data_IF_622481959612
#
_entry.id   IF_622481959612
#
_cell.length_a   1.000
_cell.length_b   1.000
_cell.length_c   1.000
_cell.angle_alpha   90.00
_cell.angle_beta   90.00
_cell.angle_gamma   90.00
#
_symmetry.space_group_name_H-M   'P 1'
#
loop_
_entity.id
_entity.type
_entity.pdbx_description
1 polymer ?
#
# COMPACT_ATOMS: atom_id res chain seq x y z
N UNK A 1 21.09 39.96 -24.72
CA UNK A 1 20.92 38.50 -24.45
C UNK A 1 19.75 38.31 -24.55
N UNK A 2 18.79 38.23 -25.02
CA UNK A 2 17.06 37.89 -25.10
C UNK A 2 17.21 36.48 -25.35
N UNK A 3 16.57 35.59 -24.57
CA UNK A 3 15.81 34.74 -24.50
C UNK A 3 14.49 34.66 -25.16
N UNK A 4 13.81 34.04 -26.20
CA UNK A 4 11.90 34.04 -26.35
C UNK A 4 11.89 32.59 -25.43
N UNK A 5 10.82 32.84 -24.84
CA UNK A 5 10.04 31.55 -24.61
C UNK A 5 9.18 31.25 -25.85
N UNK A 6 9.12 29.88 -25.84
CA UNK A 6 7.86 29.45 -26.67
C UNK A 6 7.03 28.48 -26.24
N UNK A 7 5.73 28.23 -26.39
CA UNK A 7 5.10 27.21 -25.35
C UNK A 7 4.30 26.29 -26.74
N UNK A 8 4.05 24.85 -25.85
CA UNK A 8 3.43 23.76 -26.81
C UNK A 8 2.96 22.72 -25.63
N UNK A 9 1.99 22.44 -26.04
CA UNK A 9 1.48 21.36 -25.93
C UNK A 9 1.04 20.16 -24.53
N UNK A 10 -1.00 20.82 -24.68
CA UNK A 10 -1.74 20.46 -23.68
C UNK A 10 -2.13 19.06 -24.30
N UNK A 11 -1.80 17.88 -23.36
CA UNK A 11 -2.64 16.51 -23.73
C UNK A 11 -3.49 16.37 -22.16
N UNK A 12 -4.63 16.45 -23.10
CA UNK A 12 -6.06 16.23 -22.46
C UNK A 12 -6.07 14.61 -22.28
N UNK A 13 -5.54 14.03 -21.04
CA UNK A 13 -6.15 12.93 -20.49
C UNK A 13 -7.18 12.40 -20.01
N UNK A 14 -8.11 11.40 -20.37
CA UNK A 14 -9.21 11.03 -20.37
C UNK A 14 -9.30 9.92 -19.41
N UNK A 15 -10.09 10.52 -18.35
CA UNK A 15 -10.58 9.21 -17.00
C UNK A 15 -11.28 8.35 -17.63
N UNK A 16 -11.18 7.42 -17.25
CA UNK A 16 -12.13 6.15 -17.65
C UNK A 16 -12.14 6.23 -15.91
N UNK A 17 -13.64 5.78 -15.59
CA UNK A 17 -14.42 6.28 -14.38
C UNK A 17 -14.61 4.59 -14.28
N UNK A 18 -13.61 3.97 -13.19
CA UNK A 18 -14.28 2.72 -12.63
C UNK A 18 -15.41 3.24 -11.38
N UNK A 19 -16.64 2.39 -11.69
CA UNK A 19 -17.90 2.48 -10.48
C UNK A 19 -17.21 1.63 -9.48
N UNK A 20 -16.94 2.33 -8.52
CA UNK A 20 -17.39 1.60 -7.11
C UNK A 20 -18.74 1.07 -6.97
N UNK A 21 -18.63 -0.62 -7.18
CA UNK A 21 -20.34 -0.97 -6.33
C UNK A 21 -19.76 -1.20 -5.13
N UNK A 22 -20.71 -0.26 -4.22
CA UNK A 22 -20.74 -1.19 -2.58
C UNK A 22 -21.18 -3.06 -2.74
N UNK A 23 -20.46 -3.20 -2.07
CA UNK A 23 -20.40 -4.54 -1.40
C UNK A 23 -21.96 -4.85 -0.61
N UNK A 24 -22.69 -5.75 -0.94
CA UNK A 24 -23.65 -5.75 -0.04
C UNK A 24 -23.33 -6.56 1.34
N UNK A 25 -23.98 -6.26 2.72
CA UNK A 25 -24.16 -6.52 3.81
C UNK A 25 -24.68 -8.15 3.73
N UNK A 26 -23.47 -9.24 4.12
CA UNK A 26 -23.89 -10.51 4.31
C UNK A 26 -24.59 -11.15 5.47
N UNK A 27 -25.53 -11.73 5.53
CA UNK A 27 -25.90 -12.44 6.22
C UNK A 27 -25.20 -14.23 7.28
N UNK A 28 -24.92 -13.64 8.49
CA UNK A 28 -24.01 -14.95 9.26
C UNK A 28 -24.92 -16.19 9.03
N UNK A 29 -24.14 -17.31 8.74
CA UNK A 29 -24.79 -18.67 8.76
C UNK A 29 -25.25 -19.45 10.36
N UNK A 30 -26.38 -19.74 9.56
CA UNK A 30 -27.17 -20.58 11.24
C UNK A 30 -26.19 -22.01 11.31
N UNK A 31 -25.57 -22.30 12.38
CA UNK A 31 -25.09 -23.52 12.77
C UNK A 31 -25.68 -24.56 12.78
N UNK A 32 -25.88 -25.49 11.89
CA UNK A 32 -27.14 -26.66 12.26
C UNK A 32 -25.87 -27.85 12.94
N UNK A 33 -26.63 -28.58 14.26
CA UNK A 33 -26.21 -29.48 15.05
C UNK A 33 -25.65 -31.19 14.06
N UNK A 34 -24.19 -31.10 14.54
CA UNK A 34 -23.97 -32.15 13.84
C UNK A 34 -24.47 -34.02 14.02
N UNK A 35 -25.12 -34.89 13.45
CA UNK A 35 -25.47 -36.08 14.70
C UNK A 35 -24.58 -36.91 14.83
N UNK A 36 -24.47 -37.38 16.08
CA UNK A 36 -22.88 -38.51 16.98
C UNK A 36 -23.22 -39.85 16.04
N UNK A 37 -22.20 -40.06 14.79
CA UNK A 37 -22.27 -41.46 14.99
C UNK A 37 -21.41 -42.37 15.32
N UNK A 38 -22.02 -43.83 15.56
CA UNK A 38 -21.45 -44.73 16.32
C UNK A 38 -20.54 -45.83 15.71
N UNK A 39 -19.65 -45.74 16.28
CA UNK A 39 -18.43 -46.73 16.24
C UNK A 39 -18.66 -47.87 15.65
N UNK A 40 -18.29 -48.33 14.37
CA UNK A 40 -18.31 -49.95 13.92
C UNK A 40 -17.10 -50.23 13.49
N UNK A 41 -16.24 -51.02 14.04
CA UNK A 41 -15.01 -51.22 13.92
C UNK A 41 -14.70 -52.51 12.59
N UNK A 42 -14.36 -52.67 11.73
CA UNK A 42 -14.03 -53.44 10.80
C UNK A 42 -12.91 -53.19 10.04
N UNK A 43 -12.03 -54.05 10.07
CA UNK A 43 -10.53 -54.52 9.56
C UNK A 43 -10.60 -54.67 8.49
N UNK A 44 -10.80 -54.47 7.28
CA UNK A 44 -9.99 -55.23 6.46
C UNK A 44 -9.01 -54.75 4.94
N UNK A 45 -7.67 -54.41 5.30
CA UNK A 45 -7.19 -54.28 3.80
C UNK A 45 -6.96 -52.77 3.86
N UNK A 46 -6.23 -51.69 3.62
CA UNK A 46 -5.73 -50.65 3.07
C UNK A 46 -4.51 -50.72 2.86
N UNK A 47 -3.85 -51.61 1.89
CA UNK A 47 -2.23 -51.92 1.27
C UNK A 47 -2.15 -51.83 -0.31
N UNK A 48 -2.68 -50.60 -0.55
CA UNK A 48 -1.98 -50.08 -1.71
C UNK A 48 -2.53 -48.35 -2.11
N UNK A 49 -1.96 -47.72 -1.27
CA UNK A 49 -2.19 -46.12 -1.93
C UNK A 49 -0.79 -45.25 -1.52
N UNK A 50 0.27 -46.05 -1.42
CA UNK A 50 1.41 -45.23 -0.88
C UNK A 50 2.11 -45.22 -2.04
N UNK A 51 2.12 -45.65 -3.52
CA UNK A 51 3.01 -45.51 -4.67
C UNK A 51 2.55 -44.38 -5.76
N UNK A 52 1.45 -43.79 -5.31
CA UNK A 52 1.38 -43.01 -6.37
C UNK A 52 1.74 -41.40 -5.48
N UNK A 53 2.89 -41.05 -5.09
CA UNK A 53 3.24 -39.75 -4.96
C UNK A 53 3.60 -38.94 -6.51
N UNK A 54 2.79 -38.37 -6.93
CA UNK A 54 2.57 -37.78 -8.30
C UNK A 54 4.21 -36.95 -8.47
N UNK A 55 4.77 -37.46 -9.05
CA UNK A 55 5.76 -36.38 -9.97
C UNK A 55 5.56 -34.87 -10.24
N UNK A 56 4.33 -33.95 -10.28
CA UNK A 56 3.81 -33.24 -11.14
C UNK A 56 3.95 -32.15 -9.64
N UNK A 57 3.37 -32.74 -8.39
CA UNK A 57 3.42 -32.08 -7.22
C UNK A 57 4.45 -31.06 -7.45
N UNK A 58 5.95 -31.66 -6.58
CA UNK A 58 7.01 -31.65 -6.43
C UNK A 58 8.02 -31.03 -7.56
N UNK A 59 7.34 -30.67 -8.41
CA UNK A 59 7.84 -29.42 -9.80
C UNK A 59 7.05 -28.18 -9.55
N UNK A 60 6.05 -28.41 -8.95
CA UNK A 60 5.05 -27.58 -8.80
C UNK A 60 5.51 -26.34 -7.82
N UNK A 61 6.08 -27.31 -6.11
CA UNK A 61 6.07 -26.62 -5.39
C UNK A 61 7.99 -26.31 -5.45
N UNK A 62 8.74 -26.82 -6.66
CA UNK A 62 9.76 -26.32 -6.95
C UNK A 62 10.33 -24.99 -7.45
N UNK A 63 8.95 -24.85 -8.71
CA UNK A 63 8.93 -23.68 -8.88
C UNK A 63 8.42 -22.62 -7.82
N UNK A 64 7.77 -22.64 -7.24
CA UNK A 64 7.13 -21.75 -6.23
C UNK A 64 8.23 -21.52 -5.46
N UNK A 65 9.36 -22.16 -4.83
CA UNK A 65 10.40 -21.96 -4.10
C UNK A 65 11.36 -21.05 -4.83
N UNK A 66 11.65 -21.47 -6.00
CA UNK A 66 12.37 -20.61 -7.19
C UNK A 66 11.92 -19.32 -7.37
N UNK A 67 10.26 -19.09 -8.15
CA UNK A 67 9.10 -17.87 -7.44
C UNK A 67 9.96 -16.67 -5.81
N UNK A 68 9.77 -17.65 -4.83
CA UNK A 68 9.75 -16.80 -3.90
C UNK A 68 11.28 -16.10 -3.48
N UNK A 69 11.97 -16.90 -3.96
CA UNK A 69 13.97 -16.71 -3.82
C UNK A 69 14.05 -15.37 -5.08
N UNK A 70 13.64 -15.42 -6.02
CA UNK A 70 14.04 -14.51 -7.09
C UNK A 70 13.35 -13.08 -6.64
N UNK A 71 11.98 -13.06 -6.27
CA UNK A 71 11.13 -12.32 -5.54
C UNK A 71 12.35 -11.87 -4.04
N UNK A 72 12.11 -12.29 -3.42
CA UNK A 72 12.82 -12.22 -2.40
C UNK A 72 14.93 -11.59 -2.92
N UNK A 73 15.19 -11.79 -3.73
CA UNK A 73 16.41 -11.20 -4.62
C UNK A 73 16.44 -9.83 -4.73
N UNK A 74 14.95 -9.40 -5.93
CA UNK A 74 14.54 -8.45 -6.36
C UNK A 74 14.21 -7.41 -5.14
N UNK A 75 13.64 -7.69 -4.31
CA UNK A 75 13.72 -6.84 -2.98
C UNK A 75 14.83 -6.39 -2.58
N UNK A 76 15.47 -6.62 -2.36
CA UNK A 76 16.83 -6.96 -1.64
C UNK A 76 17.61 -5.77 -2.60
N UNK A 77 17.49 -6.26 -4.27
CA UNK A 77 18.35 -5.38 -4.80
C UNK A 77 17.98 -3.88 -5.33
N UNK A 78 16.43 -3.86 -4.79
CA UNK A 78 15.53 -2.67 -4.89
C UNK A 78 15.69 -1.63 -3.42
N UNK A 79 15.84 -2.43 -2.49
CA UNK A 79 16.49 -2.22 -1.28
C UNK A 79 17.64 -1.72 -0.99
N UNK A 80 18.32 -2.07 -1.75
CA UNK A 80 19.96 -1.87 -1.21
C UNK A 80 20.22 -0.46 -2.43
N UNK A 81 19.70 -0.70 -3.29
CA UNK A 81 19.54 0.75 -4.12
C UNK A 81 19.25 1.60 -3.17
N UNK A 82 18.36 1.51 -2.60
CA UNK A 82 17.26 3.08 -2.30
C UNK A 82 18.49 3.63 -0.61
N UNK A 83 18.67 2.43 -0.08
CA UNK A 83 19.96 2.27 1.33
C UNK A 83 21.23 3.05 1.02
N UNK A 84 21.53 2.83 -0.54
CA UNK A 84 22.72 3.32 -1.23
C UNK A 84 22.36 4.86 -1.52
N UNK A 85 21.60 4.94 -1.79
CA UNK A 85 21.63 6.83 -2.09
C UNK A 85 20.81 7.14 -1.10
N UNK A 86 20.54 7.03 -0.08
CA UNK A 86 20.27 7.34 1.47
C UNK A 86 21.86 7.51 1.84
N UNK A 87 22.92 6.63 2.00
CA UNK A 87 24.12 6.56 2.74
C UNK A 87 24.71 7.76 1.90
N UNK A 88 24.56 7.84 0.33
CA UNK A 88 25.40 8.91 -0.06
C UNK A 88 25.07 10.21 0.39
N UNK A 89 23.31 10.90 0.41
CA UNK A 89 23.13 11.74 1.12
C UNK A 89 23.81 12.18 2.42
N UNK A 90 23.58 11.12 3.33
CA UNK A 90 24.54 11.23 4.47
C UNK A 90 25.73 11.17 4.71
N UNK A 91 26.46 10.46 3.79
CA UNK A 91 27.79 10.84 3.64
C UNK A 91 28.48 12.53 3.17
N UNK A 92 27.52 13.05 2.19
CA UNK A 92 27.81 14.25 2.01
C UNK A 92 27.75 15.39 2.87
N UNK A 93 26.18 15.13 3.46
CA UNK A 93 25.76 16.23 4.82
C UNK A 93 26.92 16.52 6.01
N UNK A 94 27.80 14.90 6.24
CA UNK A 94 28.47 14.71 6.90
C UNK A 94 30.20 14.89 6.81
N UNK A 95 30.23 14.81 5.49
CA UNK A 95 31.84 14.84 4.91
C UNK A 95 32.34 13.89 5.30
N UNK A 96 31.73 12.44 5.20
CA UNK A 96 32.09 10.74 5.76
C UNK A 96 32.11 10.33 4.17
N UNK A 97 33.08 9.06 4.27
CA UNK A 97 32.72 7.91 3.10
C UNK A 97 32.11 6.67 3.39
N UNK A 98 31.28 5.72 3.13
CA UNK A 98 30.41 4.92 3.71
C UNK A 98 31.41 3.85 2.68
N UNK A 99 31.81 2.76 3.41
CA UNK A 99 32.07 1.77 2.08
C UNK A 99 31.05 0.56 1.37
N UNK A 100 31.27 0.03 0.64
CA UNK A 100 30.76 -1.00 -0.14
C UNK A 100 30.20 -1.77 0.66
N UNK A 101 30.55 -2.76 1.59
CA UNK A 101 30.58 -3.58 2.71
C UNK A 101 29.54 -2.86 3.68
N UNK A 102 29.65 -1.61 4.04
CA UNK A 102 28.99 -0.92 4.99
C UNK A 102 27.19 -0.80 4.80
N UNK A 103 27.22 -0.47 3.19
CA UNK A 103 26.09 -0.38 2.46
C UNK A 103 25.15 -1.77 2.57
N UNK A 104 26.09 -2.55 2.08
CA UNK A 104 25.41 -3.89 2.05
C UNK A 104 24.67 -4.48 3.38
N UNK A 105 25.61 -4.17 4.22
CA UNK A 105 25.08 -4.44 6.19
C UNK A 105 24.08 -3.91 6.10
N UNK A 106 24.31 -2.68 6.21
CA UNK A 106 23.04 -1.91 6.26
C UNK A 106 21.71 -2.30 5.74
N UNK A 107 21.67 -2.49 4.41
CA UNK A 107 20.57 -3.24 3.39
C UNK A 107 20.18 -4.20 4.11
N UNK A 108 20.74 -5.28 4.78
CA UNK A 108 20.92 -6.40 5.38
C UNK A 108 20.36 -6.33 6.84
N UNK A 109 20.63 -5.65 7.25
CA UNK A 109 19.99 -5.18 8.78
C UNK A 109 18.44 -4.87 8.72
N UNK A 110 18.43 -3.65 7.58
CA UNK A 110 16.84 -2.92 7.19
C UNK A 110 16.28 -4.06 6.97
N UNK A 111 16.54 -5.43 5.83
CA UNK A 111 15.94 -6.63 5.29
C UNK A 111 15.02 -7.49 6.50
N UNK A 112 16.16 -7.40 7.25
CA UNK A 112 15.38 -8.15 8.45
C UNK A 112 14.71 -7.61 9.15
N UNK A 113 14.83 -6.22 9.71
CA UNK A 113 14.03 -5.15 10.47
C UNK A 113 12.64 -5.32 9.79
N UNK A 114 12.58 -5.17 9.02
CA UNK A 114 10.88 -5.08 7.97
C UNK A 114 10.34 -6.43 8.75
N UNK A 115 10.61 -7.48 8.89
CA UNK A 115 10.02 -8.79 9.47
C UNK A 115 9.38 -8.67 10.36
N UNK A 116 10.55 -7.90 11.49
CA UNK A 116 9.89 -7.70 12.68
C UNK A 116 9.12 -6.62 12.70
N UNK A 117 8.92 -5.52 12.21
CA UNK A 117 8.14 -4.55 11.81
C UNK A 117 6.70 -4.71 11.73
N UNK A 118 6.91 -5.51 10.53
CA UNK A 118 4.99 -6.70 9.70
C UNK A 118 4.58 -7.24 10.70
N UNK A 119 5.49 -8.20 11.61
CA UNK A 119 4.96 -8.76 12.77
C UNK A 119 4.51 -7.85 13.70
N UNK A 120 4.91 -6.96 14.66
CA UNK A 120 4.67 -6.38 15.29
C UNK A 120 3.27 -5.42 15.29
N UNK A 121 3.13 -4.71 13.82
CA UNK A 121 2.54 -4.08 12.89
C UNK A 121 0.85 -4.95 12.82
N UNK A 122 1.09 -5.98 12.25
CA UNK A 122 0.33 -7.04 12.08
C UNK A 122 -0.21 -7.20 13.94
N UNK A 123 0.13 -7.32 14.86
CA UNK A 123 0.07 -7.38 16.46
C UNK A 123 -0.66 -6.62 16.77
N UNK A 124 -0.32 -5.44 16.57
CA UNK A 124 -1.16 -3.83 16.98
C UNK A 124 -2.24 -3.74 16.31
N UNK A 125 -2.92 -4.27 15.32
CA UNK A 125 -3.97 -3.83 14.31
C UNK A 125 -4.81 -5.11 15.06
N UNK A 126 -4.07 -6.48 15.07
CA UNK A 126 -5.34 -7.17 15.34
C UNK A 126 -5.66 -6.85 16.83
N UNK A 127 -4.61 -6.30 17.65
CA UNK A 127 -5.56 -6.00 19.34
C UNK A 127 -6.32 -5.27 19.38
N UNK A 128 -6.50 -4.12 18.42
CA UNK A 128 -7.19 -2.74 18.20
C UNK A 128 -8.61 -3.50 17.67
N UNK A 129 -8.83 -4.90 17.25
CA UNK A 129 -9.90 -5.82 16.84
C UNK A 129 -9.67 -5.03 15.30
N UNK A 130 -8.65 -4.69 14.31
CA UNK A 130 -8.79 -4.41 13.32
C UNK A 130 -7.91 -5.15 11.93
N UNK A 131 -8.62 -5.21 10.97
CA UNK A 131 -7.20 -6.12 9.69
C UNK A 131 -7.17 -4.76 9.20
N UNK A 132 -6.60 -3.76 9.56
CA UNK A 132 -6.55 -2.85 8.34
C UNK A 132 -5.07 -2.24 9.78
N UNK A 133 -4.09 -2.18 9.33
CA UNK A 133 -2.86 -0.64 10.04
C UNK A 133 -3.18 0.41 9.37
N UNK A 134 -3.02 1.36 10.82
CA UNK A 134 -3.65 2.97 10.93
C UNK A 134 -2.20 3.66 11.65
N UNK A 135 -2.31 5.11 11.75
CA UNK A 135 -1.03 5.93 11.68
C UNK A 135 -0.70 5.29 13.32
N UNK A 136 -1.32 5.24 13.97
CA UNK A 136 -1.35 4.86 15.89
C UNK A 136 -1.06 3.44 15.89
N UNK A 137 -0.35 2.60 15.11
CA UNK A 137 0.10 1.41 15.10
C UNK A 137 1.45 1.43 15.00
N UNK A 138 1.66 2.51 13.62
CA UNK A 138 2.89 3.37 13.40
C UNK A 138 3.36 4.11 14.57
N UNK A 139 2.84 4.90 15.35
CA UNK A 139 3.75 5.52 16.19
C UNK A 139 3.71 4.71 17.40
N UNK A 140 3.18 3.24 17.66
CA UNK A 140 3.03 2.88 18.61
C UNK A 140 4.52 1.65 18.53
N UNK A 141 4.78 1.18 17.42
CA UNK A 141 6.08 0.68 16.46
C UNK A 141 7.24 1.91 17.52
N UNK A 142 6.88 3.04 17.48
CA UNK A 142 8.27 3.91 17.32
C UNK A 142 8.39 4.65 18.87
N UNK A 143 7.22 3.86 20.02
CA UNK A 143 7.93 3.94 21.32
C UNK A 143 8.58 4.49 21.94
N UNK A 144 9.80 3.69 21.87
CA UNK A 144 11.13 2.85 22.73
C UNK A 144 12.14 4.24 22.29
N UNK A 145 12.24 4.98 21.33
CA UNK A 145 12.73 6.43 21.13
C UNK A 145 11.01 7.99 20.96
N UNK A 146 11.73 8.67 22.18
CA UNK A 146 11.22 10.08 22.41
C UNK A 146 11.09 10.62 21.39
N UNK A 147 12.31 10.98 20.87
CA UNK A 147 13.08 12.03 19.99
C UNK A 147 11.90 11.12 18.27
N UNK A 148 12.57 9.50 18.13
CA UNK A 148 11.55 9.24 16.80
C UNK A 148 10.22 9.30 17.10
N UNK A 149 9.59 8.93 17.98
CA UNK A 149 8.01 8.91 18.11
C UNK A 149 7.72 10.73 17.93
N UNK A 150 8.31 12.01 18.25
CA UNK A 150 7.96 12.63 17.97
C UNK A 150 7.83 13.23 16.69
N UNK A 151 9.42 12.94 16.00
CA UNK A 151 9.38 12.92 14.78
C UNK A 151 8.34 12.44 13.63
N UNK A 152 7.95 11.31 13.78
CA UNK A 152 7.09 9.94 13.14
C UNK A 152 5.82 11.07 13.23
N UNK A 153 5.31 11.57 14.55
CA UNK A 153 4.10 11.98 15.04
C UNK A 153 4.03 13.21 14.23
N UNK A 154 4.81 14.19 14.18
CA UNK A 154 4.92 15.31 13.17
C UNK A 154 4.72 15.17 11.85
N UNK A 155 4.92 14.17 11.54
CA UNK A 155 5.12 13.58 10.00
C UNK A 155 3.90 13.39 9.61
N UNK A 156 2.91 12.29 10.31
CA UNK A 156 1.90 12.07 10.24
C UNK A 156 0.88 13.31 10.59
N UNK A 157 1.28 14.13 11.15
CA UNK A 157 0.41 15.61 10.94
C UNK A 157 0.00 15.99 9.82
N UNK A 158 1.65 15.98 9.11
CA UNK A 158 1.85 16.87 8.05
C UNK A 158 1.24 16.28 6.53
N UNK A 159 1.75 14.57 6.65
CA UNK A 159 0.17 13.76 5.95
C UNK A 159 -0.73 13.94 5.72
N UNK A 160 -1.15 14.34 7.25
CA UNK A 160 -2.68 14.31 7.03
C UNK A 160 -3.06 15.62 6.79
N UNK A 161 -2.93 16.84 7.11
CA UNK A 161 -2.97 18.02 6.65
C UNK A 161 -3.30 18.00 5.14
N UNK A 162 -2.12 17.43 4.17
CA UNK A 162 -1.91 17.15 3.10
C UNK A 162 -3.17 16.47 1.83
N UNK A 163 -3.51 15.24 3.00
CA UNK A 163 -4.32 14.88 2.50
C UNK A 163 -5.77 15.51 2.60
N UNK A 164 -6.04 16.06 3.74
CA UNK A 164 -7.14 17.00 3.88
C UNK A 164 -7.71 17.92 2.78
N UNK A 165 -6.15 18.99 2.30
CA UNK A 165 -6.35 19.91 0.81
C UNK A 165 -6.12 19.16 -0.22
N UNK A 166 -6.06 18.05 -0.41
CA UNK A 166 -6.51 17.64 -1.81
C UNK A 166 -8.00 16.76 -1.81
N UNK A 167 -8.12 16.16 -0.58
CA UNK A 167 -9.56 16.57 -0.87
C UNK A 167 -10.63 18.00 -0.84
N UNK A 168 -10.64 18.50 -0.36
CA UNK A 168 -11.01 19.95 -0.45
C UNK A 168 -10.62 20.78 -1.48
N UNK A 169 -9.38 20.60 -2.70
CA UNK A 169 -9.42 20.72 -3.81
C UNK A 169 -10.20 19.93 -4.84
N UNK A 170 -10.12 18.79 -4.36
CA UNK A 170 -11.61 18.10 -5.17
C UNK A 170 -13.17 18.18 -5.49
N UNK A 171 -13.18 18.59 -3.87
CA UNK A 171 -14.71 18.84 -3.75
C UNK A 171 -15.08 20.35 -3.96
N UNK A 172 -14.02 21.67 -4.90
CA UNK A 172 -14.20 22.61 -5.29
C UNK A 172 -14.00 22.33 -6.68
N UNK A 173 -13.17 21.60 -7.01
CA UNK A 173 -13.65 20.86 -8.71
C UNK A 173 -14.77 20.26 -9.31
N UNK A 174 -15.44 19.54 -8.27
CA UNK A 174 -16.88 19.32 -8.54
C UNK A 174 -17.92 20.32 -8.35
N UNK A 175 -18.04 21.13 -7.37
CA UNK A 175 -19.14 22.34 -7.38
C UNK A 175 -18.93 23.06 -8.62
N UNK A 176 -17.47 23.53 -8.92
CA UNK A 176 -17.83 24.26 -9.87
C UNK A 176 -18.01 24.40 -11.47
N UNK A 177 -18.54 22.99 -11.77
CA UNK A 177 -18.34 22.59 -12.57
C UNK A 177 -20.10 23.02 -13.62
N UNK A 178 -21.05 23.58 -13.01
CA UNK A 178 -22.57 23.56 -13.44
C UNK A 178 -22.48 25.55 -13.40
N UNK A 179 -21.87 26.56 -13.92
CA UNK A 179 -22.46 27.58 -14.47
C UNK A 179 -21.92 27.83 -15.47
N UNK A 180 -23.12 27.75 -16.73
CA UNK A 180 -22.36 28.31 -18.16
C UNK A 180 -23.30 29.74 -17.67
N UNK A 181 -22.31 30.51 -18.71
CA UNK A 181 -22.80 31.93 -18.51
C UNK A 181 -23.80 31.92 -19.56
N UNK A 182 -25.20 32.57 -18.86
CA UNK A 182 -26.59 32.87 -19.42
C UNK A 182 -25.86 34.18 -19.94
N UNK A 183 -25.65 34.27 -22.03
CA UNK A 183 -25.45 35.34 -22.25
C UNK A 183 -26.63 36.42 -21.34
N UNK A 184 -27.21 37.91 -21.09
CA UNK A 184 -28.17 38.82 -21.04
C UNK A 184 -28.74 39.04 -22.53
N UNK A 185 -29.66 38.83 -22.49
CA UNK A 185 -30.88 39.41 -23.40
C UNK A 185 -30.95 40.93 -23.61
N UNK A 186 -30.65 41.61 -24.26
CA UNK A 186 -31.00 42.97 -24.21
C UNK A 186 -32.26 43.24 -24.65
N UNK A 187 -33.32 43.26 -24.09
CA UNK A 187 -34.70 43.64 -24.27
C UNK A 187 -34.59 45.35 -24.85
N UNK A 188 -34.92 45.78 -26.14
CA UNK A 188 -35.28 47.05 -26.23
C UNK A 188 -36.59 47.36 -25.70
N UNK A 189 -36.46 49.33 -25.28
CA UNK A 189 -37.70 49.43 -24.62
C UNK A 189 -37.75 50.53 -25.51
N UNK A 190 -38.62 50.55 -26.53
CA UNK A 190 -38.93 52.29 -26.82
C UNK A 190 -39.45 53.30 -26.53
N UNK A 191 -38.68 54.36 -26.12
CA UNK A 191 -39.42 55.53 -25.41
C UNK A 191 -40.30 56.21 -26.77
N UNK A 192 -41.14 56.63 -26.83
CA UNK A 192 -42.14 58.02 -27.51
C UNK A 192 -41.82 58.93 -26.16
N UNK A 193 -41.20 60.49 -26.96
CA UNK A 193 -41.60 61.52 -26.99
C UNK A 193 -41.02 62.42 -27.53
#
# INVERSE_FOLDING_TARGET
MHCPESPLGGAVQQRQRFAFRPFLSFPAPRIQALPKREKKVSRVGARAAAAAMEPRQREEDDAEDRRQFTFVQNLKAALHYTVGSICQEAAEAKGVRFTKPTIAAISEVTFRQCEHFAKDLEMFARHAKRSTINMEDVKLLARRSSSLLNHITEKSEEITRANQEQKDKKKKKAEGGSKKPSKPAVTEMDIDD
#
